data_IF_276317362644
#
_entry.id   IF_276317362644
#
_cell.length_a   1.000
_cell.length_b   1.000
_cell.length_c   1.000
_cell.angle_alpha   90.00
_cell.angle_beta   90.00
_cell.angle_gamma   90.00
#
_symmetry.space_group_name_H-M   'P 1'
#
loop_
_entity.id
_entity.type
_entity.pdbx_description
1 polymer ?
#
# COMPACT_ATOMS: atom_id res chain seq x y z
N UNK A 1 26.21 1.90 5.42
CA UNK A 1 26.43 1.80 6.76
C UNK A 1 25.19 0.03 7.44
N UNK A 2 25.74 -1.15 7.75
CA UNK A 2 25.09 -2.46 8.02
C UNK A 2 24.96 -2.01 9.24
N UNK A 3 23.75 -2.63 9.38
CA UNK A 3 22.64 -2.27 10.35
C UNK A 3 23.33 -2.84 12.11
N UNK A 4 24.34 -3.19 11.95
CA UNK A 4 25.33 -3.68 13.15
C UNK A 4 26.80 -3.50 12.98
N UNK A 5 27.17 -2.24 11.79
CA UNK A 5 28.47 -1.60 11.67
C UNK A 5 28.23 -0.70 13.29
N UNK A 6 29.65 -0.74 14.01
CA UNK A 6 29.86 -0.61 14.50
C UNK A 6 30.08 1.24 14.29
N UNK A 7 29.40 2.04 15.37
CA UNK A 7 29.16 3.32 15.40
C UNK A 7 27.99 4.14 14.32
N UNK A 8 26.99 2.78 14.42
CA UNK A 8 25.84 3.27 13.48
C UNK A 8 24.92 3.55 14.61
N UNK A 9 24.31 4.79 14.37
CA UNK A 9 23.30 5.66 15.80
C UNK A 9 21.88 4.94 16.00
N UNK A 10 21.65 3.86 14.64
CA UNK A 10 20.28 3.44 14.75
C UNK A 10 19.04 4.31 14.59
N UNK A 11 19.50 5.14 14.04
CA UNK A 11 18.13 6.40 13.74
C UNK A 11 18.81 7.35 12.68
N UNK A 12 17.89 7.34 11.64
CA UNK A 12 18.10 8.34 10.61
C UNK A 12 18.76 9.56 10.99
N UNK A 13 17.96 10.39 12.14
CA UNK A 13 18.73 11.96 12.36
C UNK A 13 20.03 11.55 13.03
N UNK A 14 20.12 10.60 13.60
CA UNK A 14 21.77 10.45 14.08
C UNK A 14 22.79 10.34 12.71
N UNK A 15 22.43 9.43 11.70
CA UNK A 15 23.12 9.24 10.96
C UNK A 15 23.46 10.33 10.56
N UNK A 16 22.28 11.14 10.13
CA UNK A 16 22.44 12.87 9.62
C UNK A 16 23.39 13.65 9.99
N UNK A 17 23.16 14.05 11.77
CA UNK A 17 24.34 14.57 12.96
C UNK A 17 25.47 14.31 12.48
N UNK A 18 25.77 12.70 12.26
CA UNK A 18 27.08 11.75 12.25
C UNK A 18 27.83 12.71 10.83
N UNK A 19 27.03 12.30 9.68
CA UNK A 19 27.32 12.56 8.60
C UNK A 19 28.10 14.22 8.66
N UNK A 20 27.19 14.65 8.89
CA UNK A 20 27.12 16.50 8.81
C UNK A 20 28.14 16.50 9.60
N UNK A 21 28.74 16.29 10.86
CA UNK A 21 29.98 16.23 11.54
C UNK A 21 31.21 15.89 11.17
N UNK A 22 30.94 14.54 10.06
CA UNK A 22 32.51 14.09 9.42
C UNK A 22 32.93 14.50 8.30
N UNK A 23 31.84 15.88 7.48
CA UNK A 23 31.97 16.70 6.67
C UNK A 23 32.10 18.06 6.32
N UNK A 24 32.28 18.49 5.11
CA UNK A 24 31.86 19.63 5.21
C UNK A 24 30.25 19.77 3.95
N UNK A 25 29.99 20.21 4.75
CA UNK A 25 28.72 20.43 3.36
C UNK A 25 27.74 21.74 4.11
N UNK A 26 27.41 22.49 2.96
CA UNK A 26 26.54 23.81 2.86
C UNK A 26 25.25 23.84 3.33
N UNK A 27 24.32 22.16 2.92
CA UNK A 27 23.48 22.28 3.09
C UNK A 27 22.94 20.78 2.99
N UNK A 28 21.92 20.39 3.70
CA UNK A 28 20.92 18.98 3.45
C UNK A 28 19.86 18.92 2.68
N UNK A 29 19.53 18.46 2.09
CA UNK A 29 18.51 18.25 1.66
C UNK A 29 17.23 17.28 1.44
N UNK A 30 16.00 16.52 1.77
CA UNK A 30 15.82 15.59 2.17
C UNK A 30 14.02 15.61 1.02
N UNK A 31 13.65 14.29 0.71
CA UNK A 31 12.38 14.34 0.46
C UNK A 31 10.98 14.15 1.48
N UNK A 32 10.30 14.92 1.66
CA UNK A 32 9.48 14.58 2.79
C UNK A 32 8.93 12.77 2.70
N UNK A 33 8.88 12.61 4.14
CA UNK A 33 8.60 11.20 4.43
C UNK A 33 7.04 10.77 4.43
N UNK A 34 7.06 9.50 4.29
CA UNK A 34 5.69 9.07 4.24
C UNK A 34 5.15 8.69 5.91
N UNK A 35 5.67 9.26 6.65
CA UNK A 35 4.86 8.87 8.36
C UNK A 35 5.51 10.23 9.01
N UNK A 36 4.59 10.46 9.89
CA UNK A 36 4.47 11.65 10.68
C UNK A 36 5.72 11.98 11.89
N UNK A 37 5.62 10.55 12.30
CA UNK A 37 6.62 10.51 13.17
C UNK A 37 7.66 10.60 12.52
N UNK A 38 8.14 10.05 11.46
CA UNK A 38 9.67 10.37 11.02
C UNK A 38 9.82 11.88 10.48
N UNK A 39 8.45 12.05 9.91
CA UNK A 39 8.23 13.91 9.44
C UNK A 39 8.48 14.97 10.86
N UNK A 40 7.66 14.41 11.96
CA UNK A 40 8.47 15.40 13.52
C UNK A 40 9.94 15.43 13.45
N UNK A 41 10.69 14.09 13.61
CA UNK A 41 11.96 14.21 13.95
C UNK A 41 13.03 14.94 12.95
N UNK A 42 12.61 14.74 11.45
CA UNK A 42 13.01 15.45 10.23
C UNK A 42 12.65 16.64 10.37
N UNK A 43 12.01 17.18 10.90
CA UNK A 43 11.56 18.73 11.31
C UNK A 43 12.34 19.15 12.53
N UNK A 44 12.44 18.47 13.47
CA UNK A 44 13.38 18.80 14.75
C UNK A 44 14.91 18.77 14.25
N UNK A 45 15.31 17.49 13.33
CA UNK A 45 16.51 18.01 12.81
C UNK A 45 17.04 19.06 12.17
N UNK A 46 15.93 19.19 10.62
CA UNK A 46 16.25 20.67 10.52
C UNK A 46 16.09 22.05 10.85
N UNK A 47 15.44 22.02 12.44
CA UNK A 47 15.42 23.51 13.22
C UNK A 47 16.85 23.12 13.76
N UNK A 48 17.53 22.15 14.25
CA UNK A 48 18.64 22.05 15.13
C UNK A 48 19.81 22.24 14.40
N UNK A 49 20.05 21.04 13.09
CA UNK A 49 21.27 21.14 12.57
C UNK A 49 22.01 22.35 12.51
N UNK A 50 23.72 21.97 12.10
CA UNK A 50 24.64 23.30 12.03
C UNK A 50 24.54 23.54 10.59
N UNK A 51 23.73 23.27 9.58
CA UNK A 51 24.04 23.45 8.40
C UNK A 51 21.92 23.95 7.93
N UNK A 52 21.85 24.13 6.84
CA UNK A 52 20.32 24.80 5.87
C UNK A 52 19.75 23.02 5.97
N UNK A 53 18.35 22.99 6.21
CA UNK A 53 18.18 21.57 5.76
C UNK A 53 16.73 22.30 5.13
N UNK A 54 16.68 21.68 3.84
CA UNK A 54 15.38 21.38 2.73
C UNK A 54 14.84 20.22 2.69
N UNK A 55 13.08 20.57 3.08
CA UNK A 55 12.64 19.54 2.95
C UNK A 55 11.60 19.61 1.68
N UNK A 56 11.70 18.42 0.93
CA UNK A 56 11.06 19.04 -0.49
C UNK A 56 9.96 18.14 -0.21
N UNK A 57 9.28 18.45 -1.77
CA UNK A 57 7.47 17.37 -1.47
C UNK A 57 8.45 16.68 -2.32
N UNK A 58 7.30 15.44 -2.06
CA UNK A 58 7.32 14.03 -3.04
C UNK A 58 6.58 14.20 -3.76
N UNK A 59 7.20 14.70 -5.47
CA UNK A 59 6.72 14.58 -5.91
C UNK A 59 6.02 13.19 -7.01
N UNK A 60 6.29 12.17 -6.56
CA UNK A 60 5.98 10.37 -6.88
C UNK A 60 4.37 10.39 -6.72
N UNK A 61 4.00 10.89 -5.71
CA UNK A 61 2.40 11.26 -5.58
C UNK A 61 1.51 12.14 -6.90
N UNK A 62 0.57 11.43 -7.37
CA UNK A 62 -0.12 12.40 -8.39
C UNK A 62 -0.90 13.35 -7.96
N UNK A 63 -1.17 13.05 -6.45
CA UNK A 63 -1.71 14.68 -5.46
C UNK A 63 -0.62 15.27 -4.59
N UNK A 64 -0.66 16.34 -5.06
CA UNK A 64 -0.01 17.27 -3.89
C UNK A 64 -0.67 17.19 -2.50
N UNK A 65 0.00 17.00 -1.34
CA UNK A 65 -0.66 17.50 -0.45
C UNK A 65 -1.61 19.32 0.11
N UNK A 66 -1.36 20.09 -1.24
CA UNK A 66 -2.15 21.20 -1.23
C UNK A 66 -3.17 21.28 -2.24
N UNK A 67 -2.71 20.51 -3.00
CA UNK A 67 -4.02 19.81 -4.20
C UNK A 67 -4.97 19.04 -3.50
N UNK A 68 -4.71 17.89 -2.66
CA UNK A 68 -5.52 17.92 -1.88
C UNK A 68 -6.51 18.24 -0.86
N UNK A 69 -5.83 19.27 -0.05
CA UNK A 69 -6.53 20.10 0.70
C UNK A 69 -7.36 21.16 0.47
N UNK A 70 -7.02 21.20 -0.78
CA UNK A 70 -7.87 22.38 -1.69
C UNK A 70 -9.20 21.81 -2.18
N UNK A 71 -9.22 20.32 -2.42
CA UNK A 71 -10.24 19.48 -2.92
C UNK A 71 -11.53 19.12 -1.76
N UNK A 72 -10.44 18.97 -0.91
CA UNK A 72 -11.12 18.51 0.73
C UNK A 72 -12.16 20.14 1.52
N UNK A 73 -11.35 21.15 1.40
CA UNK A 73 -11.76 22.32 2.06
C UNK A 73 -13.33 22.68 1.88
N UNK A 74 -13.92 22.27 0.96
CA UNK A 74 -15.23 22.66 0.86
C UNK A 74 -16.28 21.49 1.51
N UNK A 75 -15.57 20.46 1.69
CA UNK A 75 -16.51 19.09 1.67
C UNK A 75 -16.99 18.97 3.01
N UNK A 76 -18.02 18.38 3.23
CA UNK A 76 -18.63 17.62 4.34
C UNK A 76 -17.95 16.64 4.80
N UNK A 77 -18.51 15.80 3.60
CA UNK A 77 -18.02 14.17 3.29
C UNK A 77 -16.66 14.18 2.43
N UNK A 78 -15.81 13.43 2.63
CA UNK A 78 -14.67 12.50 1.38
C UNK A 78 -15.21 11.74 0.71
N UNK A 79 -15.47 11.67 0.02
CA UNK A 79 -15.65 10.44 -1.18
C UNK A 79 -14.70 10.17 -2.44
N UNK A 80 -14.11 8.63 -2.21
CA UNK A 80 -13.47 8.58 -3.08
C UNK A 80 -13.61 8.88 -4.35
N UNK A 81 -14.69 8.80 -4.69
CA UNK A 81 -15.56 8.41 -6.39
C UNK A 81 -14.95 9.75 -6.64
N UNK A 82 -15.58 11.02 -5.88
CA UNK A 82 -15.49 12.40 -6.43
C UNK A 82 -14.48 13.07 -6.46
N UNK A 83 -13.28 12.55 -5.80
CA UNK A 83 -11.76 12.66 -5.66
C UNK A 83 -10.87 12.22 -6.94
N UNK A 84 -11.89 10.79 -7.37
CA UNK A 84 -11.12 9.88 -8.31
C UNK A 84 -11.61 10.60 -9.60
N UNK A 85 -12.94 11.55 -10.07
CA UNK A 85 -13.02 11.50 -11.49
C UNK A 85 -12.28 13.13 -11.43
N UNK A 86 -11.87 13.86 -10.37
CA UNK A 86 -11.33 15.02 -10.30
C UNK A 86 -9.75 15.05 -11.16
N UNK A 87 -9.28 13.59 -10.35
CA UNK A 87 -7.62 12.87 -10.28
C UNK A 87 -8.01 12.41 -12.39
N UNK A 88 -8.64 11.94 -12.83
CA UNK A 88 -8.79 11.52 -13.64
C UNK A 88 -9.17 12.52 -14.85
N UNK A 89 -9.62 13.59 -14.73
CA UNK A 89 -9.55 14.73 -15.73
C UNK A 89 -8.49 15.34 -15.56
N UNK A 90 -7.57 15.71 -14.39
CA UNK A 90 -6.30 15.92 -14.12
C UNK A 90 -5.04 15.42 -15.18
N UNK A 91 -4.81 13.82 -15.16
CA UNK A 91 -4.07 13.19 -15.97
C UNK A 91 -4.97 13.22 -17.69
N UNK A 92 -5.81 13.06 -17.76
CA UNK A 92 -6.01 12.96 -19.03
C UNK A 92 -6.34 11.42 -19.23
N UNK A 93 -5.94 9.99 -17.87
CA UNK A 93 -6.34 8.83 -17.94
C UNK A 93 -7.49 8.67 -18.41
N UNK A 94 -8.14 8.00 -19.35
CA UNK A 94 -9.62 7.12 -19.70
C UNK A 94 -10.19 8.11 -20.51
N UNK A 95 -9.84 9.47 -20.88
CA UNK A 95 -10.68 10.19 -20.86
C UNK A 95 -11.48 10.41 -22.31
N UNK A 96 -12.19 10.50 -22.54
CA UNK A 96 -13.14 11.18 -24.87
C UNK A 96 -13.22 12.50 -24.57
N UNK A 97 -11.97 13.34 -24.39
CA UNK A 97 -12.65 14.67 -24.54
C UNK A 97 -12.61 15.36 -22.79
N UNK A 98 -13.80 15.80 -22.75
CA UNK A 98 -14.30 15.80 -21.16
C UNK A 98 -15.12 14.90 -20.44
N UNK A 99 -15.27 13.96 -20.96
CA UNK A 99 -15.99 12.55 -20.73
C UNK A 99 -15.84 11.43 -20.56
N UNK A 100 -15.60 10.81 -19.72
CA UNK A 100 -15.16 9.25 -19.31
C UNK A 100 -14.97 8.74 -20.72
N UNK A 101 -14.19 7.79 -20.58
CA UNK A 101 -14.05 6.60 -21.74
C UNK A 101 -15.04 5.70 -21.34
N UNK A 102 -15.76 5.68 -22.61
CA UNK A 102 -17.03 4.25 -22.42
C UNK A 102 -18.21 4.60 -21.82
N UNK A 103 -18.27 6.07 -21.38
CA UNK A 103 -19.42 6.46 -20.56
C UNK A 103 -19.63 6.79 -19.04
N UNK A 104 -18.95 6.20 -18.95
CA UNK A 104 -19.17 5.72 -17.00
C UNK A 104 -17.25 5.91 -16.22
N UNK A 105 -17.75 6.81 -15.34
CA UNK A 105 -17.05 6.85 -14.48
C UNK A 105 -15.99 5.66 -13.32
N UNK A 106 -17.16 4.46 -13.28
CA UNK A 106 -16.42 3.58 -12.49
C UNK A 106 -17.14 2.38 -13.10
N UNK A 107 -16.40 1.08 -13.34
CA UNK A 107 -16.83 0.05 -13.53
C UNK A 107 -17.15 -0.97 -12.74
N UNK A 108 -16.97 -0.85 -11.50
CA UNK A 108 -17.16 -1.88 -9.93
C UNK A 108 -17.91 -2.84 -10.21
N UNK A 109 -19.39 -2.30 -10.39
CA UNK A 109 -20.25 -3.44 -10.56
C UNK A 109 -20.23 -4.44 -11.60
N UNK A 110 -19.05 -4.28 -12.52
CA UNK A 110 -18.69 -5.83 -13.40
C UNK A 110 -17.77 -6.43 -12.93
N UNK A 111 -16.78 -5.67 -11.72
CA UNK A 111 -15.80 -6.55 -11.25
C UNK A 111 -15.82 -7.70 -9.86
N UNK A 112 -17.43 -8.17 -10.00
CA UNK A 112 -17.24 -9.21 -9.30
C UNK A 112 -17.92 -10.99 -9.20
N UNK A 113 -17.51 -10.93 -10.54
CA UNK A 113 -17.80 -12.17 -10.95
C UNK A 113 -17.55 -13.48 -10.21
N UNK A 114 -18.09 -14.75 -10.35
CA UNK A 114 -18.04 -15.48 -9.15
C UNK A 114 -16.54 -16.68 -9.92
N UNK A 115 -15.80 -17.00 -9.23
CA UNK A 115 -14.94 -18.15 -9.61
C UNK A 115 -15.22 -18.80 -10.06
N UNK A 116 -15.63 -19.37 -11.63
CA UNK A 116 -16.33 -20.45 -11.84
C UNK A 116 -14.72 -21.79 -11.50
N UNK A 117 -15.84 -22.82 -11.44
CA UNK A 117 -15.19 -24.13 -11.37
C UNK A 117 -14.05 -24.26 -12.86
N UNK A 118 -12.93 -24.91 -12.12
CA UNK A 118 -11.50 -24.87 -13.12
C UNK A 118 -10.99 -23.58 -13.75
N UNK A 119 -11.09 -22.51 -13.51
CA UNK A 119 -10.87 -21.40 -13.36
C UNK A 119 -9.43 -20.84 -13.01
N UNK A 120 -8.24 -21.00 -13.61
CA UNK A 120 -6.90 -20.81 -12.59
C UNK A 120 -5.95 -19.56 -13.00
N UNK A 121 -5.88 -18.38 -12.18
CA UNK A 121 -4.84 -17.71 -11.99
C UNK A 121 -4.38 -17.91 -13.34
N UNK A 122 -3.34 -16.74 -14.35
CA UNK A 122 -1.96 -17.23 -14.25
C UNK A 122 -0.69 -17.05 -13.39
N UNK A 123 0.24 -18.05 -13.77
CA UNK A 123 1.51 -18.14 -13.15
C UNK A 123 2.00 -16.65 -13.07
N UNK A 124 3.11 -16.35 -11.54
CA UNK A 124 3.00 -15.17 -10.84
C UNK A 124 4.72 -15.34 -11.32
N UNK A 125 5.15 -14.28 -12.46
CA UNK A 125 6.65 -14.03 -11.96
C UNK A 125 6.93 -13.56 -10.97
N UNK A 126 8.06 -14.09 -10.32
CA UNK A 126 8.71 -13.46 -9.45
C UNK A 126 10.30 -13.47 -9.25
N UNK A 127 10.80 -12.73 -8.77
CA UNK A 127 12.38 -12.82 -9.07
C UNK A 127 13.01 -13.21 -7.84
N UNK A 128 14.07 -13.89 -8.26
CA UNK A 128 15.36 -14.40 -7.73
C UNK A 128 16.41 -13.68 -6.89
N UNK A 129 16.54 -14.21 -5.22
CA UNK A 129 17.85 -13.43 -4.50
C UNK A 129 18.81 -13.14 -5.07
N UNK A 130 19.33 -12.13 -5.46
CA UNK A 130 20.33 -12.10 -5.82
C UNK A 130 21.54 -12.37 -4.80
N UNK A 131 23.12 -11.98 -4.88
CA UNK A 131 23.97 -12.39 -3.90
C UNK A 131 23.92 -11.04 -2.87
N UNK A 132 23.76 -10.36 -3.24
CA UNK A 132 23.54 -8.99 -1.93
C UNK A 132 22.18 -9.17 -1.16
N UNK A 133 21.59 -9.60 -2.05
CA UNK A 133 19.94 -9.87 -1.06
C UNK A 133 19.57 -10.93 -0.32
N UNK A 134 20.47 -11.99 -0.49
CA UNK A 134 20.80 -13.30 -0.01
C UNK A 134 21.51 -12.62 1.24
N UNK A 135 22.96 -12.31 1.47
CA UNK A 135 23.65 -11.46 2.53
C UNK A 135 22.28 -10.51 3.07
N UNK A 136 21.49 -9.95 3.03
CA UNK A 136 20.25 -8.95 3.72
C UNK A 136 19.95 -9.64 4.12
N UNK A 137 19.17 -10.87 3.54
CA UNK A 137 18.20 -11.80 4.00
C UNK A 137 19.21 -12.66 5.62
N UNK A 138 20.52 -12.92 4.91
CA UNK A 138 21.27 -13.94 5.89
C UNK A 138 21.22 -12.94 7.87
N UNK A 139 21.15 -11.32 7.12
CA UNK A 139 21.34 -10.03 8.35
C UNK A 139 19.63 -10.12 9.08
N UNK A 140 18.89 -10.43 8.15
CA UNK A 140 17.47 -10.16 8.98
C UNK A 140 17.58 -11.26 9.64
N UNK A 141 17.71 -12.74 9.71
CA UNK A 141 17.19 -13.93 10.23
C UNK A 141 18.11 -13.67 11.00
N UNK A 142 19.12 -13.35 11.24
CA UNK A 142 20.38 -13.24 12.17
C UNK A 142 19.84 -12.42 13.64
N UNK A 143 19.39 -10.77 13.13
CA UNK A 143 19.05 -9.97 13.53
C UNK A 143 17.68 -9.58 14.59
N UNK A 144 17.03 -10.48 13.67
CA UNK A 144 15.41 -10.43 13.94
C UNK A 144 14.66 -11.70 14.46
N UNK A 145 15.37 -12.65 14.74
CA UNK A 145 15.24 -14.02 14.76
C UNK A 145 13.61 -14.00 15.31
N UNK A 146 13.17 -13.59 15.78
CA UNK A 146 11.41 -13.69 16.62
C UNK A 146 10.53 -12.60 15.80
N UNK A 147 10.90 -12.13 14.72
CA UNK A 147 9.79 -11.24 13.72
C UNK A 147 9.19 -12.28 13.44
N UNK A 148 7.89 -11.65 13.20
CA UNK A 148 7.04 -12.93 12.22
C UNK A 148 7.21 -12.63 10.88
N UNK A 149 7.29 -13.83 10.38
CA UNK A 149 7.30 -13.67 8.78
C UNK A 149 8.32 -15.22 8.36
N UNK A 150 8.19 -15.49 6.89
CA UNK A 150 9.07 -16.61 6.61
C UNK A 150 10.18 -15.75 5.26
N UNK A 151 11.42 -15.82 5.24
CA UNK A 151 12.23 -15.76 4.41
C UNK A 151 13.07 -16.76 3.32
N UNK A 152 12.70 -18.09 3.70
CA UNK A 152 13.03 -19.64 2.37
C UNK A 152 11.97 -18.88 0.95
N UNK A 153 11.10 -17.49 1.18
CA UNK A 153 10.09 -18.00 -0.32
C UNK A 153 10.27 -15.81 -0.57
N UNK A 154 11.55 -15.38 -0.68
CA UNK A 154 11.64 -14.21 -0.66
C UNK A 154 11.69 -14.18 -2.48
N UNK A 155 10.69 -13.46 -2.91
CA UNK A 155 10.66 -13.37 -4.08
C UNK A 155 10.06 -12.06 -4.72
N UNK A 156 10.73 -10.91 -3.96
CA UNK A 156 10.26 -9.46 -4.35
C UNK A 156 11.06 -8.77 -5.23
N UNK A 157 10.48 -7.78 -6.28
CA UNK A 157 11.46 -6.84 -7.05
C UNK A 157 12.47 -6.17 -5.90
N UNK A 158 13.35 -5.69 -6.09
CA UNK A 158 14.26 -4.78 -5.26
C UNK A 158 15.46 -4.14 -5.96
N UNK A 159 15.27 -4.24 -7.85
CA UNK A 159 15.61 -3.44 -8.53
C UNK A 159 14.63 -2.81 -9.17
N UNK A 160 14.89 -1.63 -10.05
CA UNK A 160 13.92 -1.29 -11.15
C UNK A 160 13.51 -2.00 -11.94
N UNK A 161 14.69 -2.50 -12.56
CA UNK A 161 14.97 -4.13 -13.81
C UNK A 161 13.87 -5.10 -13.24
N UNK A 162 14.21 -5.68 -11.88
CA UNK A 162 13.17 -6.88 -11.48
C UNK A 162 11.82 -5.74 -11.45
N UNK A 163 11.43 -4.69 -10.72
CA UNK A 163 9.96 -4.25 -10.78
C UNK A 163 9.02 -4.27 -12.10
N UNK A 164 9.79 -3.06 -13.32
CA UNK A 164 10.02 -3.06 -14.91
C UNK A 164 9.41 -4.54 -15.03
N UNK A 165 9.91 -5.71 -15.19
CA UNK A 165 9.65 -6.98 -15.50
C UNK A 165 8.32 -7.20 -15.22
N UNK A 166 8.09 -7.39 -13.53
CA UNK A 166 7.24 -7.51 -13.00
C UNK A 166 5.82 -7.07 -13.30
N UNK A 167 6.20 -5.90 -13.74
CA UNK A 167 5.04 -5.05 -14.07
C UNK A 167 4.72 -5.38 -15.88
N UNK A 168 5.18 -5.61 -16.39
CA UNK A 168 5.25 -5.70 -17.77
C UNK A 168 4.31 -7.50 -17.98
N UNK A 169 4.69 -8.08 -17.00
CA UNK A 169 4.07 -10.00 -17.19
C UNK A 169 2.77 -9.43 -16.22
N UNK A 170 2.42 -8.66 -15.65
CA UNK A 170 1.30 -8.54 -15.13
C UNK A 170 -0.06 -7.48 -16.24
N UNK A 171 0.74 -6.90 -17.02
CA UNK A 171 0.29 -6.10 -17.89
C UNK A 171 -0.37 -6.51 -18.84
N UNK A 172 0.56 -7.50 -19.24
CA UNK A 172 0.74 -8.60 -20.53
C UNK A 172 -0.27 -10.17 -20.57
N UNK A 173 -0.16 -11.04 -19.13
CA UNK A 173 -0.73 -12.06 -18.75
C UNK A 173 -1.70 -12.00 -17.53
N UNK A 174 -1.94 -10.91 -16.86
CA UNK A 174 -3.02 -10.64 -15.39
C UNK A 174 -3.93 -9.35 -15.69
N UNK A 175 -3.48 -8.34 -16.20
CA UNK A 175 -4.64 -7.38 -16.47
C UNK A 175 -5.28 -7.46 -17.13
N UNK A 176 -5.69 -8.55 -18.27
CA UNK A 176 -6.95 -8.86 -18.88
C UNK A 176 -8.22 -9.33 -18.01
N UNK A 177 -7.69 -10.04 -16.64
CA UNK A 177 -8.86 -10.61 -15.84
C UNK A 177 -8.83 -10.38 -14.73
N UNK A 178 -7.64 -8.75 -14.18
CA UNK A 178 -7.93 -8.33 -13.12
C UNK A 178 -9.62 -7.66 -12.47
N UNK A 179 -10.04 -6.98 -13.22
CA UNK A 179 -11.70 -6.74 -12.98
C UNK A 179 -12.75 -8.34 -12.36
N UNK A 180 -12.60 -9.01 -13.55
CA UNK A 180 -13.72 -10.29 -13.25
C UNK A 180 -13.42 -10.56 -11.93
N UNK A 181 -12.20 -10.77 -11.58
CA UNK A 181 -11.96 -11.26 -10.54
C UNK A 181 -11.36 -10.55 -9.28
N UNK A 182 -11.61 -9.76 -9.11
CA UNK A 182 -10.86 -8.52 -8.27
C UNK A 182 -11.34 -9.17 -6.81
N UNK A 183 -12.82 -9.12 -6.51
CA UNK A 183 -12.88 -9.63 -5.31
C UNK A 183 -12.91 -11.12 -5.14
N UNK A 184 -12.54 -12.10 -5.65
CA UNK A 184 -12.40 -13.97 -5.64
C UNK A 184 -11.30 -13.81 -4.76
N UNK A 185 -11.71 -15.20 -3.55
CA UNK A 185 -10.39 -15.80 -3.26
C UNK A 185 -10.72 -17.08 -3.28
N UNK A 186 -9.61 -17.94 -3.76
CA UNK A 186 -8.90 -19.11 -4.12
C UNK A 186 -8.17 -19.81 -3.08
N UNK A 187 -8.47 -20.96 -2.42
CA UNK A 187 -7.35 -21.54 -1.40
C UNK A 187 -5.94 -22.41 -2.73
N UNK A 188 -5.24 -22.05 -1.84
CA UNK A 188 -3.69 -22.21 -2.74
C UNK A 188 -3.57 -21.27 -3.31
N UNK A 189 -4.41 -19.90 -3.84
CA UNK A 189 -4.04 -19.43 -5.28
C UNK A 189 -3.92 -17.78 -4.27
N UNK A 190 -2.56 -17.41 -3.85
CA UNK A 190 -2.32 -16.54 -3.06
C UNK A 190 -2.31 -14.76 -3.96
N UNK A 191 -2.27 -15.09 -5.58
CA UNK A 191 -1.87 -13.97 -6.13
C UNK A 191 -3.01 -13.33 -6.84
N UNK A 192 -4.04 -14.57 -7.14
CA UNK A 192 -5.25 -13.98 -7.89
C UNK A 192 -5.17 -13.79 -9.06
N UNK A 193 -5.56 -12.58 -9.76
CA UNK A 193 -5.29 -12.06 -10.87
C UNK A 193 -4.76 -10.49 -10.50
N UNK A 194 -3.94 -10.16 -9.82
CA UNK A 194 -3.74 -8.80 -8.82
C UNK A 194 -2.32 -8.80 -9.60
N UNK A 195 -1.71 -7.24 -8.97
CA UNK A 195 -0.59 -6.50 -10.18
C UNK A 195 0.71 -7.40 -9.31
N UNK A 196 0.58 -7.41 -7.78
CA UNK A 196 1.86 -7.38 -6.89
C UNK A 196 3.16 -6.63 -6.93
N UNK A 197 2.58 -5.06 -7.37
CA UNK A 197 3.30 -3.86 -7.65
C UNK A 197 3.61 -3.08 -6.24
N UNK A 198 2.49 -3.76 -5.31
CA UNK A 198 2.53 -2.37 -4.14
C UNK A 198 4.14 -2.16 -3.60
N UNK A 199 4.78 -2.84 -2.89
CA UNK A 199 5.84 -2.65 -2.69
C UNK A 199 6.68 -2.07 -3.65
N UNK A 200 6.81 -2.27 -5.08
CA UNK A 200 7.80 -1.34 -6.02
C UNK A 200 7.39 -0.11 -6.14
N UNK A 201 5.89 0.30 -6.27
CA UNK A 201 5.30 1.58 -6.65
C UNK A 201 6.03 2.62 -5.18
N UNK A 202 5.36 1.57 -3.53
CA UNK A 202 5.64 2.08 -2.41
C UNK A 202 6.94 2.23 -1.72
N UNK A 203 8.45 1.53 -2.83
CA UNK A 203 9.54 1.64 -2.53
C UNK A 203 9.74 3.28 -3.38
N UNK A 204 8.87 3.19 -4.60
CA UNK A 204 9.89 4.27 -5.68
C UNK A 204 10.47 3.67 -7.01
N UNK A 205 10.39 1.83 -6.89
CA UNK A 205 11.50 1.63 -7.87
C UNK A 205 9.93 1.54 -9.29
N UNK A 206 8.63 1.66 -9.02
CA UNK A 206 7.84 2.18 -10.59
C UNK A 206 6.95 2.89 -9.90
N UNK A 207 6.82 4.30 -11.21
CA UNK A 207 6.22 5.34 -11.05
C UNK A 207 4.34 5.15 -10.93
N UNK A 208 3.40 5.37 -10.37
CA UNK A 208 2.15 5.57 -10.41
C UNK A 208 1.82 5.98 -11.37
N UNK A 209 1.83 7.30 -11.96
CA UNK A 209 1.23 7.27 -13.08
C UNK A 209 1.49 6.76 -14.17
N UNK A 210 2.95 6.50 -14.43
CA UNK A 210 3.65 5.53 -15.63
C UNK A 210 3.08 4.04 -15.65
N UNK A 211 2.89 3.56 -14.75
CA UNK A 211 1.87 2.30 -14.15
C UNK A 211 0.56 2.54 -14.99
N UNK A 212 -0.08 3.86 -14.77
CA UNK A 212 -1.43 3.92 -15.09
C UNK A 212 -1.60 3.97 -16.73
N UNK A 213 -0.87 4.96 -17.58
CA UNK A 213 -0.72 5.14 -19.08
C UNK A 213 -0.09 4.15 -19.32
N UNK A 214 0.86 3.14 -19.09
CA UNK A 214 0.55 1.70 -19.64
C UNK A 214 -0.61 1.02 -19.56
N UNK A 215 -1.46 0.67 -18.37
CA UNK A 215 -2.25 0.08 -18.46
C UNK A 215 -2.90 0.53 -19.60
N UNK A 216 -3.60 1.93 -19.64
CA UNK A 216 -4.24 2.75 -20.45
C UNK A 216 -3.67 2.15 -21.78
N UNK A 217 -2.45 1.89 -21.96
CA UNK A 217 -2.07 1.90 -23.61
C UNK A 217 -2.59 0.18 -24.25
N UNK A 218 -2.49 -0.39 -22.87
CA UNK A 218 -3.27 -1.84 -23.29
C UNK A 218 -4.31 -2.09 -23.58
N UNK A 219 -4.98 -1.13 -22.77
CA UNK A 219 -6.74 -1.07 -23.60
C UNK A 219 -6.46 -0.10 -24.71
N UNK A 220 -5.95 0.70 -25.38
CA UNK A 220 -6.09 1.20 -26.19
C UNK A 220 -5.60 -0.09 -27.30
N UNK A 221 -4.63 -0.87 -27.15
CA UNK A 221 -4.29 -1.71 -27.82
C UNK A 221 -5.51 -2.80 -28.05
N UNK A 222 -6.06 -3.12 -27.47
CA UNK A 222 -7.36 -3.85 -27.40
C UNK A 222 -6.67 -5.45 -26.43
N UNK A 223 -5.59 -4.82 -25.75
CA UNK A 223 -5.01 -6.14 -25.05
C UNK A 223 -5.93 -6.48 -23.73
N UNK A 224 -6.62 -5.73 -22.80
CA UNK A 224 -7.10 -5.70 -21.97
C UNK A 224 -9.05 -4.90 -21.74
N UNK A 225 -9.65 -5.69 -20.94
CA UNK A 225 -11.05 -4.92 -21.34
C UNK A 225 -11.11 -3.68 -20.60
N UNK A 226 -12.17 -2.76 -20.77
CA UNK A 226 -12.30 -1.45 -20.33
C UNK A 226 -12.37 -1.43 -18.58
N UNK A 227 -13.19 -2.66 -18.30
CA UNK A 227 -13.37 -2.55 -16.66
C UNK A 227 -12.19 -3.04 -15.81
N UNK A 228 -11.32 -3.87 -16.14
CA UNK A 228 -10.37 -4.45 -15.80
C UNK A 228 -8.96 -3.06 -15.45
N UNK A 229 -8.62 -2.39 -17.16
CA UNK A 229 -8.08 -1.33 -16.81
C UNK A 229 -8.39 -0.13 -16.04
N UNK A 230 -9.57 0.49 -16.07
CA UNK A 230 -10.16 1.02 -15.24
C UNK A 230 -10.23 0.81 -14.00
N UNK A 231 -10.82 -0.35 -13.59
CA UNK A 231 -10.89 -0.89 -12.46
C UNK A 231 -9.17 -0.83 -11.81
N UNK A 232 -8.20 -0.99 -12.22
CA UNK A 232 -6.99 -1.28 -11.86
C UNK A 232 -6.34 0.42 -11.69
N UNK A 233 -6.39 1.17 -12.33
CA UNK A 233 -6.21 2.62 -12.58
C UNK A 233 -6.76 3.16 -11.36
N UNK A 234 -8.48 2.64 -11.34
CA UNK A 234 -9.04 3.41 -9.83
C UNK A 234 -8.12 2.68 -8.86
N UNK A 235 -7.48 2.07 -8.29
CA UNK A 235 -6.70 1.59 -6.95
C UNK A 235 -5.90 2.40 -6.82
N UNK A 236 -5.31 2.68 -7.67
CA UNK A 236 -3.94 3.73 -8.10
C UNK A 236 -4.27 5.26 -7.98
N UNK A 237 -4.47 6.09 -9.06
CA UNK A 237 -5.32 6.95 -8.94
C UNK A 237 -6.61 7.78 -8.47
N UNK A 238 -7.24 6.77 -8.02
CA UNK A 238 -8.29 7.04 -6.51
C UNK A 238 -8.19 6.38 -5.56
N UNK A 239 -7.81 5.21 -4.86
CA UNK A 239 -7.65 4.80 -3.74
C UNK A 239 -6.30 5.20 -3.07
N UNK A 240 -5.42 4.77 -3.74
CA UNK A 240 -3.64 4.97 -3.17
C UNK A 240 -3.78 6.59 -2.97
N UNK A 241 -4.07 7.49 -3.99
CA UNK A 241 -3.81 9.00 -3.55
C UNK A 241 -5.20 9.32 -2.94
N UNK A 242 -5.49 9.01 -2.90
CA UNK A 242 -7.16 9.80 -1.48
C UNK A 242 -6.62 9.31 -0.51
N UNK A 243 -5.84 7.83 0.06
CA UNK A 243 -5.43 7.33 1.14
C UNK A 243 -4.44 8.14 1.58
N UNK A 244 -3.05 8.76 0.79
CA UNK A 244 -2.40 9.60 1.67
C UNK A 244 -3.06 10.91 1.68
N UNK A 245 -3.74 10.97 0.98
CA UNK A 245 -4.57 12.75 1.45
C UNK A 245 -5.29 12.76 2.49
N UNK A 246 -5.72 11.63 2.92
CA UNK A 246 -6.93 11.64 3.90
C UNK A 246 -5.50 11.53 5.28
N UNK A 247 -5.29 10.62 4.88
CA UNK A 247 -3.80 10.15 6.32
C UNK A 247 -3.29 12.05 6.40
N UNK A 248 -2.70 12.59 5.87
CA UNK A 248 -1.91 13.52 5.98
C UNK A 248 -2.74 15.12 6.24
N UNK A 249 -4.09 14.86 6.08
CA UNK A 249 -5.16 15.82 6.29
C UNK A 249 -6.02 15.95 7.62
N UNK A 250 -5.55 14.55 8.13
CA UNK A 250 -6.01 14.49 9.21
C UNK A 250 -5.43 13.75 10.91
N UNK A 251 -4.20 12.92 10.15
CA UNK A 251 -3.02 12.69 11.31
C UNK A 251 -2.52 14.32 12.24
N UNK A 252 -2.45 14.03 12.82
CA UNK A 252 -1.97 13.01 13.72
C UNK A 252 -3.07 12.28 14.30
N UNK A 253 -4.41 13.00 14.61
CA UNK A 253 -5.65 12.78 15.45
C UNK A 253 -6.15 11.67 14.83
N UNK A 254 -5.90 11.34 13.82
CA UNK A 254 -6.71 10.15 12.81
C UNK A 254 -6.37 8.77 13.51
N UNK A 255 -5.01 8.86 13.71
CA UNK A 255 -4.78 6.97 14.35
C UNK A 255 -5.37 7.23 16.20
N UNK A 256 -5.84 8.14 16.78
CA UNK A 256 -6.61 7.88 17.72
C UNK A 256 -7.94 7.79 17.67
N UNK A 257 -8.52 7.62 16.36
CA UNK A 257 -9.86 7.10 16.28
C UNK A 257 -10.36 5.42 16.60
N UNK A 258 -11.27 5.39 17.53
CA UNK A 258 -11.92 4.39 17.71
C UNK A 258 -13.29 4.73 18.33
N UNK A 259 -14.06 4.68 16.56
CA UNK A 259 -15.51 5.11 16.88
C UNK A 259 -16.41 4.23 17.64
N UNK A 260 -16.01 2.47 17.09
CA UNK A 260 -16.67 1.74 17.98
C UNK A 260 -16.20 0.96 18.84
N UNK A 261 -15.79 2.10 19.68
CA UNK A 261 -15.31 1.92 21.08
C UNK A 261 -14.78 0.24 21.58
N UNK A 262 -14.21 0.09 20.90
CA UNK A 262 -13.63 -1.77 20.17
C UNK A 262 -12.57 -1.52 21.61
N UNK A 263 -12.34 -2.33 22.45
CA UNK A 263 -11.07 -2.79 23.77
C UNK A 263 -10.48 -3.87 23.58
N UNK A 264 -10.80 -4.64 23.14
CA UNK A 264 -10.26 -6.06 22.74
C UNK A 264 -8.44 -6.16 22.51
N UNK A 265 -7.91 -7.05 22.76
CA UNK A 265 -6.73 -7.74 22.39
C UNK A 265 -6.67 -8.60 21.12
N UNK A 266 -5.79 -8.36 20.11
CA UNK A 266 -5.54 -9.10 18.84
C UNK A 266 -5.51 -10.57 19.17
N UNK A 267 -6.66 -11.63 18.78
CA UNK A 267 -6.13 -12.91 18.98
C UNK A 267 -5.20 -13.73 18.48
N UNK A 268 -4.47 -14.31 19.32
CA UNK A 268 -3.20 -14.86 19.02
C UNK A 268 -3.06 -16.16 17.47
N UNK A 269 -4.14 -15.97 16.84
CA UNK A 269 -4.37 -16.76 15.81
C UNK A 269 -3.89 -15.69 14.44
N UNK A 270 -3.71 -14.62 14.85
CA UNK A 270 -3.56 -14.16 13.71
C UNK A 270 -1.96 -13.74 13.50
N UNK A 271 -0.64 -14.07 14.64
CA UNK A 271 0.35 -14.57 14.61
C UNK A 271 0.44 -15.84 14.30
N UNK A 272 -0.34 -17.11 15.07
CA UNK A 272 0.25 -18.09 15.19
C UNK A 272 -0.39 -18.99 13.22
N UNK A 273 -1.39 -18.61 13.43
CA UNK A 273 -2.18 -19.02 12.00
C UNK A 273 -3.24 -20.22 13.00
N UNK A 274 -2.98 -20.86 14.13
CA UNK A 274 -3.46 -21.84 14.71
C UNK A 274 -5.20 -21.77 14.72
N UNK A 275 -5.97 -21.61 13.84
CA UNK A 275 -7.79 -21.53 14.08
C UNK A 275 -8.20 -22.67 13.28
N UNK A 276 -9.47 -22.86 13.46
CA UNK A 276 -9.93 -23.79 12.77
C UNK A 276 -11.43 -22.93 11.71
N UNK A 277 -10.60 -21.83 11.54
CA UNK A 277 -11.37 -21.11 10.21
C UNK A 277 -10.44 -21.13 9.38
N UNK A 278 -10.65 -22.39 8.40
CA UNK A 278 -10.03 -22.26 6.99
C UNK A 278 -9.68 -20.54 6.71
N UNK A 279 -10.50 -20.10 5.91
CA UNK A 279 -10.28 -18.70 5.38
C UNK A 279 -8.98 -17.53 6.60
N UNK A 280 -9.00 -17.51 7.56
CA UNK A 280 -8.31 -17.22 8.58
C UNK A 280 -6.92 -17.73 8.63
N UNK A 281 -6.75 -19.05 9.12
CA UNK A 281 -5.93 -19.70 8.76
C UNK A 281 -5.11 -19.63 7.18
N UNK A 282 -5.85 -19.53 6.39
CA UNK A 282 -5.03 -19.64 4.72
C UNK A 282 -4.54 -18.15 4.45
N UNK A 283 -5.62 -17.00 4.93
CA UNK A 283 -4.70 -15.62 4.70
C UNK A 283 -3.23 -15.57 5.84
N UNK A 284 -3.44 -16.11 7.27
CA UNK A 284 -2.80 -16.05 8.17
C UNK A 284 -1.15 -16.80 7.53
N UNK A 285 -1.58 -17.86 7.24
CA UNK A 285 -0.23 -18.42 6.66
C UNK A 285 0.61 -17.85 5.05
N UNK A 286 -0.56 -17.37 4.53
CA UNK A 286 -0.09 -16.85 3.21
C UNK A 286 0.71 -15.77 3.45
N UNK A 287 -0.03 -15.07 4.74
CA UNK A 287 1.03 -13.54 4.96
C UNK A 287 2.06 -13.56 5.84
N UNK A 288 2.44 -15.25 6.54
CA UNK A 288 3.59 -15.29 6.62
C UNK A 288 4.38 -15.69 6.04
N UNK A 289 3.90 -16.41 4.92
CA UNK A 289 4.99 -17.02 3.85
C UNK A 289 5.16 -15.85 2.73
N UNK A 290 4.61 -15.47 2.61
CA UNK A 290 4.84 -14.26 1.38
C UNK A 290 5.08 -12.76 1.89
N UNK A 291 5.07 -12.55 3.02
CA UNK A 291 4.48 -10.89 3.47
C UNK A 291 3.66 -10.20 2.58
N UNK A 292 1.95 -10.74 2.21
CA UNK A 292 1.11 -10.58 1.01
C UNK A 292 -0.08 -11.23 1.51
N UNK A 293 -1.23 -10.15 1.39
CA UNK A 293 -2.50 -10.51 1.38
C UNK A 293 -3.04 -10.52 0.01
N UNK A 294 -4.03 -10.21 -0.80
CA UNK A 294 -4.51 -9.37 -1.64
C UNK A 294 -6.07 -8.47 -0.87
N UNK A 295 -6.03 -7.44 -1.63
CA UNK A 295 -7.11 -6.33 -0.87
C UNK A 295 -7.96 -7.14 0.10
N UNK A 296 -9.24 -8.04 -0.71
CA UNK A 296 -10.26 -8.57 0.03
C UNK A 296 -9.95 -9.71 0.93
N UNK A 297 -8.81 -10.00 0.99
CA UNK A 297 -8.04 -11.19 2.19
C UNK A 297 -8.03 -9.84 3.19
N UNK A 298 -7.28 -8.85 2.98
CA UNK A 298 -7.26 -7.93 4.49
C UNK A 298 -8.29 -7.54 4.58
N UNK A 299 -9.15 -6.93 3.81
CA UNK A 299 -10.35 -6.27 4.20
C UNK A 299 -11.51 -7.51 4.74
N UNK A 300 -12.23 -8.30 4.03
CA UNK A 300 -13.10 -9.35 4.57
C UNK A 300 -13.18 -10.68 5.81
N UNK A 301 -11.47 -10.91 5.36
CA UNK A 301 -11.27 -11.93 6.35
C UNK A 301 -11.04 -11.56 7.66
N UNK A 302 -9.46 -11.05 7.65
CA UNK A 302 -8.31 -10.57 8.37
C UNK A 302 -9.33 -9.09 9.54
N UNK A 303 -9.43 -7.99 8.72
CA UNK A 303 -10.15 -6.68 9.00
C UNK A 303 -11.60 -6.86 9.17
N UNK A 304 -11.93 -7.30 8.64
CA UNK A 304 -13.73 -7.76 9.33
C UNK A 304 -13.69 -8.52 10.22
N UNK A 305 -13.37 -9.77 10.42
CA UNK A 305 -12.99 -10.50 12.30
C UNK A 305 -12.74 -9.49 12.61
N UNK A 306 -11.63 -8.63 12.74
CA UNK A 306 -10.56 -8.25 13.91
C UNK A 306 -11.79 -6.97 14.45
N UNK A 307 -12.99 -6.61 13.46
CA UNK A 307 -13.98 -5.72 13.67
C UNK A 307 -15.41 -6.21 14.51
N UNK A 308 -15.65 -7.41 13.99
CA UNK A 308 -16.23 -8.00 14.63
C UNK A 308 -16.17 -8.66 15.61
N UNK A 309 -15.05 -8.95 16.24
CA UNK A 309 -14.36 -9.21 17.07
C UNK A 309 -14.51 -8.25 18.25
N UNK A 310 -14.61 -7.00 17.68
CA UNK A 310 -13.95 -5.66 18.65
C UNK A 310 -12.42 -5.68 18.79
N UNK A 311 -11.42 -5.91 18.37
CA UNK A 311 -10.48 -5.52 18.52
C UNK A 311 -9.73 -4.16 18.40
N UNK A 312 -9.18 -3.77 19.56
CA UNK A 312 -8.99 -2.68 19.33
C UNK A 312 -8.19 -2.18 18.21
N UNK A 313 -8.40 -0.68 17.71
CA UNK A 313 -7.63 -0.83 15.97
C UNK A 313 -6.20 -0.70 16.50
N UNK A 314 -5.85 0.43 17.60
CA UNK A 314 -4.04 0.30 17.08
C UNK A 314 -3.55 -0.99 17.35
N UNK A 315 -3.69 -2.27 17.95
CA UNK A 315 -3.65 -3.62 17.94
C UNK A 315 -3.74 -4.01 15.83
N UNK A 316 -4.55 -3.51 15.48
CA UNK A 316 -5.13 -3.61 13.98
C UNK A 316 -4.23 -3.14 13.55
N UNK A 317 -3.76 -1.78 13.43
CA UNK A 317 -2.58 -1.23 12.65
C UNK A 317 -1.47 -1.73 12.94
N UNK A 318 -1.04 -1.84 14.18
CA UNK A 318 0.38 -2.59 14.55
C UNK A 318 0.39 -4.21 13.76
N UNK A 319 -0.31 -5.00 13.21
CA UNK A 319 -0.89 -5.94 12.64
C UNK A 319 -0.53 -5.85 11.30
N UNK A 320 -1.15 -4.99 10.72
CA UNK A 320 -0.94 -4.71 8.76
C UNK A 320 -0.28 -3.78 8.91
N UNK A 321 0.63 -3.36 9.73
CA UNK A 321 2.12 -2.55 9.66
C UNK A 321 3.06 -3.39 9.72
N UNK A 322 3.32 -4.75 10.59
CA UNK A 322 4.00 -5.57 10.60
C UNK A 322 4.41 -6.33 9.62
N UNK A 323 3.14 -7.38 9.15
CA UNK A 323 3.21 -8.52 8.79
C UNK A 323 2.96 -8.58 6.82
N UNK A 324 2.48 -6.85 6.59
CA UNK A 324 2.59 -6.75 4.57
C UNK A 324 3.87 -5.96 4.25
N UNK A 325 4.84 -6.38 3.62
CA UNK A 325 5.66 -5.84 2.79
C UNK A 325 5.39 -4.56 1.83
N UNK A 326 4.31 -4.09 1.85
CA UNK A 326 3.83 -2.63 1.53
C UNK A 326 3.43 -2.13 2.16
N UNK A 327 3.59 -2.00 3.45
CA UNK A 327 2.83 -1.34 4.45
C UNK A 327 4.04 -0.22 4.92
N UNK A 328 3.04 1.06 5.07
CA UNK A 328 3.81 2.13 5.44
C UNK A 328 2.53 2.96 6.31
N UNK A 329 3.01 3.84 7.14
CA UNK A 329 1.54 4.45 8.19
C UNK A 329 0.96 5.15 6.78
N UNK A 330 1.24 6.08 6.12
CA UNK A 330 0.37 6.67 5.15
C UNK A 330 -0.45 5.82 4.15
N UNK A 331 0.15 4.72 4.14
CA UNK A 331 -0.97 4.03 3.23
C UNK A 331 -1.87 2.72 4.59
N UNK A 332 -1.15 2.25 5.52
CA UNK A 332 -1.92 1.57 6.27
C UNK A 332 -2.99 1.67 7.39
N UNK A 333 -2.67 3.32 7.65
CA UNK A 333 -3.46 3.52 8.74
C UNK A 333 -5.25 3.88 7.71
N UNK A 334 -4.82 4.46 6.95
CA UNK A 334 -6.23 5.21 6.43
C UNK A 334 -7.22 3.65 5.94
N UNK A 335 -6.69 2.82 5.52
CA UNK A 335 -7.28 1.64 5.14
C UNK A 335 -7.92 0.82 6.30
N UNK A 336 -6.76 -0.08 7.40
CA UNK A 336 -7.04 -0.32 8.52
C UNK A 336 -8.26 0.45 9.67
N UNK A 337 -8.22 1.66 9.86
CA UNK A 337 -8.83 2.57 10.59
C UNK A 337 -10.15 2.59 10.00
N UNK A 338 -10.21 3.28 8.80
CA UNK A 338 -11.38 3.17 7.74
C UNK A 338 -11.86 2.51 7.09
N UNK A 339 -11.42 1.37 6.32
CA UNK A 339 -11.82 0.83 5.75
C UNK A 339 -12.14 -0.50 6.31
N UNK A 340 -10.83 -1.17 7.26
CA UNK A 340 -11.48 -2.40 7.59
C UNK A 340 -12.17 -2.54 8.96
N UNK A 341 -11.85 -1.60 9.90
CA UNK A 341 -12.27 -1.28 11.06
C UNK A 341 -13.31 -0.85 11.48
N UNK A 342 -13.28 0.31 10.47
CA UNK A 342 -14.87 1.71 10.45
C UNK A 342 -14.98 2.23 11.92
N UNK A 343 -13.43 2.27 12.51
CA UNK A 343 -12.57 2.87 13.63
C UNK A 343 -12.67 4.69 13.67
N UNK A 344 -12.59 4.98 12.14
CA UNK A 344 -12.45 6.30 11.60
C UNK A 344 -14.00 7.02 11.72
N UNK A 345 -14.99 6.14 11.73
CA UNK A 345 -16.52 7.05 12.06
C UNK A 345 -17.19 7.28 10.23
N UNK A 346 -16.00 6.47 9.21
CA UNK A 346 -16.76 6.76 8.06
C UNK A 346 -16.26 8.58 7.42
N UNK A 347 -15.31 8.31 7.71
CA UNK A 347 -13.80 8.90 6.98
C UNK A 347 -13.78 8.68 4.98
N UNK A 348 -13.35 6.92 5.62
CA UNK A 348 -12.57 6.81 4.31
C UNK A 348 -13.98 6.49 3.55
N UNK A 349 -14.91 5.30 4.47
CA UNK A 349 -16.31 5.05 3.74
C UNK A 349 -17.42 5.48 4.32
N UNK A 350 -18.73 5.16 3.52
CA UNK A 350 -20.15 5.79 4.23
C UNK A 350 -20.83 4.62 5.20
N UNK A 351 -20.14 3.29 5.15
CA UNK A 351 -20.58 2.48 5.80
C UNK A 351 -19.43 0.95 6.23
N UNK A 352 -19.73 0.51 7.32
CA UNK A 352 -18.43 -0.48 7.62
C UNK A 352 -18.96 -2.00 6.59
N UNK A 353 -17.89 -2.54 6.76
CA UNK A 353 -18.27 -3.56 5.69
C UNK A 353 -18.34 -5.19 6.73
N UNK A 354 -19.16 -4.81 7.41
CA UNK A 354 -19.31 -6.40 8.55
C UNK A 354 -20.38 -7.28 7.50
#
# INVERSE_FOLDING_TARGET
VRIDAAGNSHSIVGELLRAVAEGAFEQVVITECGEVRLAKALRAFADTAPVPVEIREDRRFICSHARFRRWAADKRELRMEFFYREMRRETGLLMDGTEPEGGRWNYDTENRRKLAKGVRPPDRLRTSPSALTREAMADVERLFPEHFGDLDGFGWPVTVADAEAVLEDFLTRILPGFGDWQDAMAEGQPWMWHGLISTAINLGLLDPLEVCRRAEAVYAAGGAPLNAVEGFIRQILGWREFVRGVYWLKAPEYGKRNFLDADRALPWFFWSGETDMACVADVVATSRTNAYAHHIQRLMVTGNLAMMLGVHPDAVDDWYMTVYADAYEWVEMPNTRGMATFADGGIMGSKPYA
#
